data_IF_621631807068
#
_entry.id   IF_621631807068
#
_cell.length_a   1.000
_cell.length_b   1.000
_cell.length_c   1.000
_cell.angle_alpha   90.00
_cell.angle_beta   90.00
_cell.angle_gamma   90.00
#
_symmetry.space_group_name_H-M   'P 1'
#
loop_
_entity.id
_entity.type
_entity.pdbx_description
1 polymer ?
#
# COMPACT_ATOMS: atom_id res chain seq x y z
N UNK A 1 -21.82 -70.11 17.77
CA UNK A 1 -21.86 -68.96 17.12
C UNK A 1 -20.71 -67.85 17.78
N UNK A 2 -19.56 -67.88 17.29
CA UNK A 2 -18.82 -66.87 17.66
C UNK A 2 -18.51 -66.16 18.85
N UNK A 3 -17.66 -67.15 20.10
CA UNK A 3 -16.70 -67.17 20.08
C UNK A 3 -15.00 -66.39 19.47
N UNK A 4 -14.60 -66.03 20.58
CA UNK A 4 -13.02 -65.11 20.08
C UNK A 4 -12.84 -64.14 19.52
N UNK A 5 -11.80 -63.60 20.64
CA UNK A 5 -10.88 -62.69 19.63
C UNK A 5 -10.65 -61.86 18.66
N UNK A 6 -9.96 -60.70 19.25
CA UNK A 6 -8.93 -59.72 19.76
C UNK A 6 -8.87 -58.58 19.99
N UNK A 7 -8.06 -58.00 21.07
CA UNK A 7 -7.76 -56.53 21.04
C UNK A 7 -8.91 -56.06 22.13
N UNK A 8 -8.72 -55.19 22.88
CA UNK A 8 -7.46 -55.32 24.15
C UNK A 8 -7.12 -55.85 24.81
N UNK A 9 -6.77 -57.23 25.61
CA UNK A 9 -5.44 -57.49 26.42
C UNK A 9 -4.40 -56.29 26.34
N UNK A 10 -4.13 -55.80 27.23
CA UNK A 10 -2.73 -55.01 27.85
C UNK A 10 -2.60 -54.38 28.51
N UNK A 11 -3.84 -54.36 30.04
CA UNK A 11 -3.80 -54.02 31.31
C UNK A 11 -3.35 -55.37 31.84
N UNK A 12 -1.94 -55.61 32.21
CA UNK A 12 -1.11 -56.37 33.21
C UNK A 12 0.39 -56.58 32.78
N UNK A 13 1.34 -55.31 32.14
CA UNK A 13 2.76 -55.58 32.88
C UNK A 13 3.50 -53.86 32.69
N UNK A 14 3.55 -53.03 34.11
CA UNK A 14 3.88 -52.33 33.89
C UNK A 14 4.64 -51.85 35.81
N UNK A 15 5.47 -53.09 35.45
CA UNK A 15 6.16 -52.89 36.93
C UNK A 15 6.39 -51.57 37.54
N UNK A 16 6.45 -51.28 38.97
CA UNK A 16 6.75 -50.50 39.66
C UNK A 16 8.19 -50.34 39.58
N UNK A 17 8.97 -49.03 38.74
CA UNK A 17 10.24 -48.86 38.95
C UNK A 17 11.10 -48.46 40.19
N UNK A 18 11.91 -49.49 40.69
CA UNK A 18 12.87 -49.15 41.65
C UNK A 18 13.32 -47.93 41.80
N UNK A 19 13.37 -47.69 42.93
CA UNK A 19 14.13 -46.11 43.58
C UNK A 19 15.61 -45.95 42.30
N UNK A 20 16.52 -46.56 42.13
CA UNK A 20 17.67 -46.18 41.82
C UNK A 20 17.73 -45.70 40.31
N UNK A 21 16.57 -45.63 39.79
CA UNK A 21 16.75 -44.82 38.09
C UNK A 21 16.12 -43.84 37.95
N UNK A 22 15.85 -42.77 38.99
CA UNK A 22 15.13 -41.19 38.61
C UNK A 22 16.67 -40.40 38.80
N UNK A 23 17.49 -41.00 39.97
CA UNK A 23 18.82 -39.85 40.01
C UNK A 23 19.67 -39.90 38.97
N UNK A 24 19.97 -40.84 37.94
CA UNK A 24 20.53 -41.03 36.55
C UNK A 24 20.17 -40.10 35.53
N UNK A 25 18.42 -40.01 35.40
CA UNK A 25 18.36 -38.92 34.47
C UNK A 25 18.27 -37.81 34.68
N UNK A 26 18.16 -37.05 36.00
CA UNK A 26 18.34 -36.04 36.91
C UNK A 26 19.58 -35.35 36.16
N UNK A 27 20.42 -36.25 36.91
CA UNK A 27 21.92 -36.21 36.45
C UNK A 27 22.05 -35.73 35.24
N UNK A 28 21.70 -36.45 33.79
CA UNK A 28 22.05 -36.44 32.19
C UNK A 28 21.71 -35.56 31.60
N UNK A 29 20.04 -34.53 32.23
CA UNK A 29 19.45 -33.86 31.81
C UNK A 29 20.22 -32.18 32.36
N UNK A 30 20.58 -32.18 33.65
CA UNK A 30 21.26 -30.75 34.12
C UNK A 30 22.89 -30.89 33.05
N UNK A 31 23.14 -31.84 33.07
CA UNK A 31 24.70 -31.82 32.65
C UNK A 31 24.62 -31.14 31.30
N UNK A 32 23.56 -31.72 30.30
CA UNK A 32 22.97 -31.38 28.85
C UNK A 32 22.08 -29.81 28.85
N UNK A 33 21.76 -29.46 29.78
CA UNK A 33 21.45 -28.07 29.86
C UNK A 33 22.53 -26.76 29.89
N UNK A 34 23.13 -27.42 31.12
CA UNK A 34 25.02 -27.04 31.39
C UNK A 34 25.64 -26.35 29.91
N UNK A 35 25.81 -27.69 29.54
CA UNK A 35 26.19 -27.41 28.07
C UNK A 35 25.62 -27.11 26.59
N UNK A 36 24.21 -26.91 26.89
CA UNK A 36 23.87 -25.85 25.42
C UNK A 36 24.04 -24.61 26.56
N UNK A 37 23.91 -23.93 27.56
CA UNK A 37 23.82 -22.70 28.12
C UNK A 37 25.46 -22.10 27.76
N UNK A 38 26.65 -23.02 27.85
CA UNK A 38 27.89 -22.75 27.65
C UNK A 38 28.26 -22.69 25.59
N UNK A 39 27.27 -23.46 25.37
CA UNK A 39 27.09 -22.93 23.67
C UNK A 39 26.76 -21.60 23.57
N UNK A 40 25.57 -21.63 24.18
CA UNK A 40 24.85 -19.85 23.33
C UNK A 40 25.76 -19.06 24.31
N UNK A 41 26.31 -18.93 25.26
CA UNK A 41 27.10 -18.11 25.86
C UNK A 41 28.54 -17.94 25.42
N UNK A 42 29.12 -18.71 24.59
CA UNK A 42 30.05 -18.84 23.94
C UNK A 42 30.30 -18.41 21.80
N UNK A 43 28.85 -18.36 21.93
CA UNK A 43 28.40 -17.70 20.71
C UNK A 43 28.20 -16.40 20.91
N UNK A 44 27.32 -16.25 22.03
CA UNK A 44 26.67 -14.69 22.41
C UNK A 44 28.13 -14.04 22.21
N UNK A 45 29.34 -14.47 23.48
CA UNK A 45 30.52 -13.81 23.54
C UNK A 45 31.08 -13.64 22.07
N UNK A 46 31.51 -14.81 20.69
CA UNK A 46 31.44 -14.61 19.25
C UNK A 46 31.11 -13.63 18.56
N UNK A 47 30.02 -13.18 18.84
CA UNK A 47 29.09 -12.63 18.27
C UNK A 47 29.12 -11.23 18.99
N UNK A 48 29.29 -10.63 19.67
CA UNK A 48 30.40 -9.36 20.45
C UNK A 48 31.39 -9.50 20.37
N UNK A 49 32.78 -10.52 20.16
CA UNK A 49 33.83 -10.28 19.64
C UNK A 49 33.71 -10.01 18.13
N UNK A 50 33.09 -10.57 16.97
CA UNK A 50 33.10 -10.11 15.71
C UNK A 50 32.03 -8.84 15.67
N UNK A 51 31.07 -8.55 16.72
CA UNK A 51 30.64 -6.95 16.34
C UNK A 51 31.93 -5.71 17.02
N UNK A 52 32.78 -6.32 17.71
CA UNK A 52 33.76 -5.21 18.33
C UNK A 52 34.83 -4.92 17.09
N UNK A 53 35.08 -6.14 16.45
CA UNK A 53 36.45 -6.41 15.34
C UNK A 53 35.68 -5.70 14.62
N UNK A 54 34.48 -5.71 13.96
CA UNK A 54 33.66 -4.99 12.80
C UNK A 54 33.63 -3.00 13.17
N UNK A 55 33.70 -3.17 14.73
CA UNK A 55 33.61 -1.62 14.92
C UNK A 55 34.97 -1.09 14.51
N UNK A 56 35.61 -1.91 15.00
CA UNK A 56 37.32 -1.35 15.43
C UNK A 56 38.23 -0.92 14.11
N UNK A 57 37.82 -1.35 13.06
CA UNK A 57 38.35 -2.05 11.40
C UNK A 57 37.65 -1.00 10.27
N UNK A 58 36.23 -0.30 10.37
CA UNK A 58 35.84 -0.03 9.17
C UNK A 58 34.72 1.60 9.59
N UNK A 59 34.87 1.83 10.60
CA UNK A 59 33.89 2.95 11.00
C UNK A 59 34.45 4.83 10.49
N UNK A 60 34.88 4.67 9.90
CA UNK A 60 35.25 5.99 10.44
C UNK A 60 35.73 6.52 8.86
N UNK A 61 35.91 5.89 7.84
CA UNK A 61 35.92 6.39 6.28
C UNK A 61 34.83 6.43 5.63
N UNK A 62 34.05 5.35 5.50
CA UNK A 62 32.94 5.05 4.96
C UNK A 62 31.81 5.58 5.84
N UNK A 63 31.19 5.84 7.03
CA UNK A 63 30.52 6.60 7.58
C UNK A 63 30.74 8.29 6.57
N UNK A 64 31.24 9.09 6.19
CA UNK A 64 31.50 10.28 6.01
C UNK A 64 30.92 9.83 4.55
N UNK A 65 31.61 9.12 3.50
CA UNK A 65 30.59 9.05 2.20
C UNK A 65 29.32 8.53 2.32
N UNK A 66 29.45 7.83 3.05
CA UNK A 66 27.55 7.72 2.85
C UNK A 66 26.52 8.77 3.50
N UNK A 67 27.45 9.63 4.48
CA UNK A 67 26.28 10.94 4.92
C UNK A 67 26.49 12.35 3.23
N UNK A 68 27.09 11.85 2.89
CA UNK A 68 27.26 12.65 1.28
C UNK A 68 26.08 12.23 0.25
N UNK A 69 26.28 11.28 0.04
CA UNK A 69 25.56 10.64 -1.17
C UNK A 69 24.40 10.73 -0.82
N UNK A 70 23.46 10.51 0.42
CA UNK A 70 22.35 10.65 0.88
C UNK A 70 21.65 12.04 1.01
N UNK A 71 22.68 13.20 0.64
CA UNK A 71 22.20 14.32 0.67
C UNK A 71 22.25 15.03 -0.58
N UNK A 72 22.40 14.39 -1.42
CA UNK A 72 21.84 14.91 -2.86
C UNK A 72 20.45 14.26 -2.77
N UNK A 73 19.78 16.22 -2.56
CA UNK A 73 18.39 16.27 -2.05
C UNK A 73 17.70 15.82 -3.45
N UNK A 74 17.17 14.61 -3.35
CA UNK A 74 16.63 14.23 -4.89
C UNK A 74 15.10 15.01 -4.81
N UNK A 75 15.03 15.48 -6.39
CA UNK A 75 14.14 16.49 -6.73
C UNK A 75 12.98 15.43 -6.76
N UNK A 76 11.70 16.08 -6.80
CA UNK A 76 10.47 15.43 -7.64
C UNK A 76 10.64 14.63 -8.90
N UNK A 77 11.80 15.27 -9.79
CA UNK A 77 12.02 15.12 -10.88
C UNK A 77 12.73 13.77 -11.21
N UNK A 78 13.45 13.61 -10.00
CA UNK A 78 14.81 12.69 -9.86
C UNK A 78 13.75 10.96 -9.62
N UNK A 79 12.39 11.39 -8.78
CA UNK A 79 11.71 10.31 -8.99
C UNK A 79 10.39 10.28 -10.05
N UNK A 80 11.08 10.77 -11.17
CA UNK A 80 10.18 11.22 -12.53
C UNK A 80 9.03 11.51 -12.63
N UNK A 81 8.71 12.79 -11.60
CA UNK A 81 7.93 13.82 -12.08
C UNK A 81 8.42 14.86 -12.03
N UNK A 82 8.39 15.96 -13.62
CA UNK A 82 8.38 16.80 -14.13
C UNK A 82 7.62 17.84 -14.23
N UNK A 83 7.56 18.72 -12.54
CA UNK A 83 6.72 19.55 -12.43
C UNK A 83 6.27 20.94 -13.56
N UNK A 84 7.70 20.89 -13.85
CA UNK A 84 8.23 22.03 -15.48
C UNK A 84 6.91 22.23 -16.70
N UNK A 85 7.53 20.73 -16.68
CA UNK A 85 6.77 19.74 -17.90
C UNK A 85 5.32 20.02 -18.37
N UNK A 86 4.86 19.73 -16.77
CA UNK A 86 3.57 19.19 -16.32
C UNK A 86 2.86 20.56 -16.63
N UNK A 87 2.91 21.57 -15.67
CA UNK A 87 2.75 23.21 -15.87
C UNK A 87 3.03 23.69 -17.12
N UNK A 88 4.19 23.33 -18.20
CA UNK A 88 4.07 23.69 -19.50
C UNK A 88 2.98 23.35 -20.31
N UNK A 89 2.54 21.93 -20.47
CA UNK A 89 1.52 21.36 -20.72
C UNK A 89 0.35 21.97 -20.54
N UNK A 90 -0.08 22.63 -19.34
CA UNK A 90 -1.38 23.07 -19.01
C UNK A 90 -1.30 24.38 -19.22
N UNK A 91 -0.33 25.08 -19.66
CA UNK A 91 -0.23 26.36 -19.89
C UNK A 91 -1.16 26.81 -21.58
N UNK A 92 -0.41 25.24 -22.26
CA UNK A 92 -0.35 25.26 -23.38
C UNK A 92 -2.03 24.62 -23.69
N UNK A 93 -2.39 23.81 -22.88
CA UNK A 93 -3.76 23.37 -23.03
C UNK A 93 -4.92 24.37 -23.02
N UNK A 94 -4.51 25.27 -21.69
CA UNK A 94 -5.66 26.34 -21.36
C UNK A 94 -5.34 27.77 -22.23
N UNK A 95 -4.50 27.14 -23.77
CA UNK A 95 -5.02 28.86 -24.87
C UNK A 95 -5.59 27.73 -25.92
N UNK A 96 -6.01 26.55 -25.51
CA UNK A 96 -6.56 25.54 -26.55
C UNK A 96 -8.00 25.28 -26.12
N UNK A 97 -8.45 25.04 -24.47
CA UNK A 97 -9.16 24.89 -24.22
C UNK A 97 -9.40 25.50 -22.80
N UNK A 98 -10.28 26.83 -23.18
CA UNK A 98 -10.60 27.65 -21.42
C UNK A 98 -11.22 26.61 -20.79
N UNK A 99 -11.06 26.72 -19.37
CA UNK A 99 -11.27 26.49 -18.32
C UNK A 99 -10.31 25.18 -17.59
N UNK A 100 -8.99 24.70 -18.24
CA UNK A 100 -8.20 24.34 -17.33
C UNK A 100 -7.09 24.70 -16.83
N UNK A 101 -7.17 23.70 -15.85
CA UNK A 101 -5.80 24.81 -14.67
C UNK A 101 -6.04 24.44 -13.50
N UNK A 102 -7.16 24.13 -13.12
CA UNK A 102 -7.11 23.30 -11.72
C UNK A 102 -7.42 21.76 -11.30
N UNK A 103 -7.49 21.15 -10.13
CA UNK A 103 -7.69 19.60 -9.83
C UNK A 103 -9.21 19.33 -10.70
N UNK A 104 -10.03 19.75 -10.79
CA UNK A 104 -11.22 19.88 -11.74
C UNK A 104 -11.70 20.47 -12.53
N UNK A 105 -12.48 20.13 -13.71
CA UNK A 105 -13.06 20.90 -14.17
C UNK A 105 -14.03 20.82 -14.04
N UNK A 106 -14.82 22.60 -14.34
CA UNK A 106 -15.94 23.20 -14.23
C UNK A 106 -16.86 23.48 -14.91
N UNK A 107 -18.03 23.00 -14.96
CA UNK A 107 -18.91 22.95 -16.14
C UNK A 107 -20.43 23.57 -15.35
N UNK A 108 -20.87 24.98 -16.36
CA UNK A 108 -22.45 25.00 -15.22
C UNK A 108 -23.31 24.52 -15.62
N UNK A 109 -24.18 24.01 -14.72
CA UNK A 109 -25.52 23.83 -14.93
C UNK A 109 -26.35 24.31 -14.09
N UNK A 110 -27.22 25.19 -14.49
CA UNK A 110 -28.39 25.70 -14.03
C UNK A 110 -27.52 26.60 -13.06
N UNK A 111 -28.19 26.58 -11.20
CA UNK A 111 -27.91 27.43 -10.14
C UNK A 111 -26.85 26.74 -9.15
N UNK A 112 -25.89 25.74 -10.11
CA UNK A 112 -24.81 24.94 -9.72
C UNK A 112 -23.81 24.87 -11.13
N UNK A 113 -22.98 24.38 -10.23
CA UNK A 113 -21.50 24.19 -11.43
C UNK A 113 -21.36 22.57 -11.31
N UNK A 114 -21.09 21.37 -12.28
CA UNK A 114 -20.53 20.10 -12.45
C UNK A 114 -19.00 20.66 -12.23
N UNK A 115 -18.51 19.61 -11.44
CA UNK A 115 -16.92 19.72 -11.32
C UNK A 115 -16.33 18.30 -11.32
N UNK A 116 -15.68 17.84 -12.60
CA UNK A 116 -15.24 16.45 -12.84
C UNK A 116 -13.56 16.45 -12.56
N UNK A 117 -13.47 15.55 -12.38
CA UNK A 117 -11.76 15.53 -12.07
C UNK A 117 -11.64 13.82 -12.51
N UNK A 118 -10.51 13.57 -13.05
CA UNK A 118 -9.67 12.07 -13.52
C UNK A 118 -8.29 11.81 -12.98
N UNK A 119 -8.45 11.05 -12.65
CA UNK A 119 -6.66 10.16 -11.98
C UNK A 119 -6.70 9.36 -11.83
N UNK A 120 -5.20 8.66 -11.74
CA UNK A 120 -4.74 6.92 -11.77
C UNK A 120 -4.02 6.80 -10.41
N UNK A 121 -4.05 5.63 -9.97
CA UNK A 121 -2.99 5.52 -8.89
C UNK A 121 -1.59 5.30 -9.28
N UNK A 122 -1.47 5.45 -10.58
CA UNK A 122 0.18 5.38 -10.55
C UNK A 122 0.97 4.57 -10.37
N UNK A 123 2.31 5.44 -9.75
CA UNK A 123 3.33 4.48 -9.72
C UNK A 123 3.66 3.26 -8.29
N UNK A 124 2.07 3.68 -7.35
CA UNK A 124 1.76 2.78 -6.51
C UNK A 124 1.16 1.27 -6.68
N UNK A 125 1.01 1.09 -8.54
CA UNK A 125 0.70 -0.25 -8.52
C UNK A 125 1.75 -1.26 -8.72
N UNK A 126 3.12 -0.39 -8.49
CA UNK A 126 4.01 -1.50 -8.44
C UNK A 126 4.13 -2.25 -7.40
N UNK A 127 3.77 -1.40 -5.91
CA UNK A 127 3.72 -1.98 -4.81
C UNK A 127 2.69 -3.20 -4.78
N UNK A 128 1.50 -2.78 -5.37
CA UNK A 128 0.04 -3.86 -5.42
C UNK A 128 0.73 -5.30 -6.07
N UNK A 129 1.70 -5.07 -7.09
CA UNK A 129 2.18 -6.21 -7.98
C UNK A 129 2.68 -7.09 -7.04
N UNK A 130 3.94 -6.22 -6.68
CA UNK A 130 4.92 -6.94 -5.72
C UNK A 130 4.36 -7.58 -4.32
N UNK A 131 3.78 -7.19 -3.66
CA UNK A 131 3.39 -7.57 -2.37
C UNK A 131 2.07 -8.66 -2.86
N UNK A 132 0.81 -8.54 -3.94
CA UNK A 132 -0.28 -9.50 -4.30
C UNK A 132 -1.32 -8.40 -3.23
N UNK A 133 -1.45 -7.46 -2.79
CA UNK A 133 -2.44 -7.14 -2.05
C UNK A 133 -2.52 -5.63 -3.08
N UNK A 134 -4.34 -6.08 -3.47
CA UNK A 134 -5.56 -5.27 -4.66
C UNK A 134 -6.20 -4.87 -3.92
N UNK A 135 -6.85 -5.16 -2.60
CA UNK A 135 -8.00 -4.55 -2.15
C UNK A 135 -8.01 -3.43 -2.05
N UNK A 136 -7.18 -2.56 -1.88
CA UNK A 136 -7.06 -1.51 -0.99
C UNK A 136 -7.11 -0.71 -2.22
N UNK A 137 -6.25 -0.87 -3.33
CA UNK A 137 -5.86 -0.18 -4.33
C UNK A 137 -6.68 0.97 -5.48
N UNK A 138 -8.19 0.62 -5.15
CA UNK A 138 -9.31 0.74 -5.85
C UNK A 138 -10.01 1.85 -4.36
N UNK A 139 -8.92 1.78 -3.70
CA UNK A 139 -10.25 3.41 -2.58
C UNK A 139 -8.96 4.33 -2.61
N UNK A 140 -7.70 3.80 -2.83
CA UNK A 140 -6.55 5.06 -3.67
C UNK A 140 -6.94 5.46 -4.63
N UNK A 141 -7.48 4.94 -5.62
CA UNK A 141 -8.10 5.52 -6.66
C UNK A 141 -9.20 6.20 -7.11
N UNK A 142 -10.16 6.18 -6.02
CA UNK A 142 -11.33 6.79 -5.51
C UNK A 142 -10.83 8.42 -4.68
N UNK A 143 -9.87 8.21 -3.92
CA UNK A 143 -9.90 9.28 -3.63
C UNK A 143 -8.81 10.01 -3.98
N UNK A 144 -7.74 9.85 -4.73
CA UNK A 144 -7.48 10.57 -5.84
C UNK A 144 -7.90 11.95 -6.36
N UNK A 145 -9.39 10.74 -6.89
CA UNK A 145 -10.24 11.89 -7.75
C UNK A 145 -11.53 12.50 -7.59
N UNK A 146 -11.50 11.70 -6.00
CA UNK A 146 -12.60 12.81 -5.43
C UNK A 146 -11.77 14.07 -4.59
N UNK A 147 -10.54 13.86 -3.74
CA UNK A 147 -10.17 14.78 -3.00
C UNK A 147 -9.82 16.04 -4.11
N UNK A 148 -9.24 15.60 -5.27
CA UNK A 148 -9.49 16.82 -6.10
C UNK A 148 -10.94 17.54 -6.41
N UNK A 149 -11.72 17.04 -6.78
CA UNK A 149 -12.86 17.74 -6.89
C UNK A 149 -13.64 18.33 -5.33
N UNK A 150 -13.42 18.06 -4.25
CA UNK A 150 -13.55 18.59 -2.98
C UNK A 150 -12.99 19.70 -2.83
N UNK A 151 -11.95 19.98 -3.40
CA UNK A 151 -11.07 21.25 -3.42
C UNK A 151 -11.71 22.32 -3.71
N UNK A 152 -12.40 22.19 -4.78
CA UNK A 152 -13.25 23.45 -4.95
C UNK A 152 -14.77 23.80 -4.53
N UNK A 153 -15.22 22.66 -3.27
CA UNK A 153 -16.30 22.85 -2.57
C UNK A 153 -17.40 21.85 -3.31
N UNK A 154 -17.02 21.12 -4.12
CA UNK A 154 -17.54 19.96 -4.57
C UNK A 154 -18.57 18.85 -3.68
N UNK A 155 -19.46 18.83 -4.06
CA UNK A 155 -20.10 17.25 -3.42
C UNK A 155 -19.78 16.75 -4.29
N UNK A 156 -19.50 15.52 -3.60
CA UNK A 156 -19.69 14.32 -5.06
C UNK A 156 -20.65 13.37 -5.06
N UNK A 157 -20.55 13.49 -6.49
CA UNK A 157 -22.18 12.24 -6.88
C UNK A 157 -21.88 11.19 -7.58
N UNK A 158 -21.08 10.81 -8.01
CA UNK A 158 -20.51 9.43 -8.81
C UNK A 158 -19.08 9.49 -9.48
N UNK A 159 -18.80 8.07 -9.73
CA UNK A 159 -17.46 7.57 -10.31
C UNK A 159 -17.30 6.63 -11.41
N UNK A 160 -16.57 6.82 -12.27
CA UNK A 160 -16.93 5.89 -13.28
C UNK A 160 -15.17 5.56 -12.91
N UNK A 161 -15.01 3.97 -13.46
CA UNK A 161 -13.73 3.18 -13.59
C UNK A 161 -12.98 2.92 -14.95
N UNK A 162 -11.91 3.10 -15.67
CA UNK A 162 -11.54 2.20 -16.83
C UNK A 162 -10.65 1.22 -16.10
N UNK A 163 -10.84 -0.46 -16.10
CA UNK A 163 -9.46 -0.93 -15.61
C UNK A 163 -8.84 -1.28 -17.14
N UNK A 164 -7.42 -1.35 -17.47
CA UNK A 164 -7.09 -1.81 -18.39
C UNK A 164 -5.96 -2.79 -17.69
N UNK A 165 -5.53 -4.36 -18.45
CA UNK A 165 -5.14 -5.49 -18.30
C UNK A 165 -4.13 -5.75 -19.68
N UNK A 166 -3.28 -6.61 -19.79
CA UNK A 166 -3.03 -7.81 -20.81
C UNK A 166 -3.92 -8.94 -20.74
N UNK A 167 -4.19 -9.80 -19.83
CA UNK A 167 -5.27 -10.89 -19.02
C UNK A 167 -6.30 -10.25 -18.23
N UNK A 168 -7.60 -10.48 -18.47
CA UNK A 168 -8.52 -10.35 -17.31
C UNK A 168 -8.43 -11.87 -16.38
N UNK A 169 -7.71 -11.47 -14.87
CA UNK A 169 -8.03 -12.20 -13.85
C UNK A 169 -9.24 -11.60 -13.22
N UNK A 170 -10.21 -12.49 -13.48
CA UNK A 170 -11.43 -11.96 -12.95
C UNK A 170 -11.58 -12.29 -11.06
N UNK A 171 -10.94 -12.24 -10.89
CA UNK A 171 -10.52 -12.73 -8.95
C UNK A 171 -9.72 -11.82 -8.74
N UNK A 172 -8.66 -11.20 -9.62
CA UNK A 172 -8.06 -9.69 -8.89
C UNK A 172 -8.84 -8.54 -9.55
N UNK A 173 -9.51 -8.77 -10.49
CA UNK A 173 -10.41 -7.38 -11.08
C UNK A 173 -11.49 -6.98 -10.01
N UNK A 174 -12.16 -8.39 -9.26
CA UNK A 174 -13.15 -8.38 -8.41
C UNK A 174 -12.29 -7.71 -6.95
N UNK A 175 -11.12 -8.05 -6.66
CA UNK A 175 -10.91 -7.00 -5.47
C UNK A 175 -10.00 -5.38 -5.66
N UNK A 176 -9.84 -5.52 -6.75
CA UNK A 176 -9.85 -3.86 -7.19
C UNK A 176 -11.03 -3.34 -7.01
N UNK A 177 -12.25 -3.87 -8.00
CA UNK A 177 -13.31 -3.22 -7.88
C UNK A 177 -14.24 -3.20 -6.60
N UNK A 178 -14.04 -4.39 -5.69
CA UNK A 178 -14.54 -4.36 -4.41
C UNK A 178 -13.34 -2.96 -3.86
N UNK A 179 -12.27 -2.38 -3.73
CA UNK A 179 -11.55 -1.71 -3.43
C UNK A 179 -12.53 -0.09 -3.89
N UNK A 180 -12.40 0.00 -4.97
CA UNK A 180 -13.18 1.30 -6.03
C UNK A 180 -14.69 1.26 -5.06
N UNK A 181 -15.28 0.25 -4.94
CA UNK A 181 -16.67 0.36 -4.35
C UNK A 181 -16.59 1.20 -2.73
N UNK A 182 -15.62 0.47 -2.26
CA UNK A 182 -15.76 1.06 -0.78
C UNK A 182 -15.16 2.44 -0.50
N UNK A 183 -14.59 2.39 -1.63
CA UNK A 183 -14.07 4.42 -1.81
C UNK A 183 -15.05 5.01 -2.31
N UNK A 184 -15.92 4.53 -2.87
CA UNK A 184 -17.03 5.11 -3.33
C UNK A 184 -17.77 5.29 -2.08
N UNK A 185 -18.31 4.37 -1.25
CA UNK A 185 -18.95 4.24 -0.29
C UNK A 185 -18.33 5.34 1.30
N UNK A 186 -16.72 5.64 1.09
CA UNK A 186 -16.12 6.69 1.74
C UNK A 186 -16.36 8.00 1.45
N UNK A 187 -16.73 8.05 0.47
CA UNK A 187 -16.71 9.48 -0.15
C UNK A 187 -18.22 9.94 -0.42
N UNK A 188 -19.12 9.15 0.07
CA UNK A 188 -20.85 9.32 -0.22
C UNK A 188 -21.11 9.34 -1.63
N UNK A 189 -20.83 8.80 -2.59
CA UNK A 189 -20.62 8.47 -3.87
C UNK A 189 -20.95 7.29 -4.76
N UNK A 190 -21.80 7.55 -5.70
CA UNK A 190 -21.85 5.87 -6.24
C UNK A 190 -21.13 5.28 -7.33
N UNK A 191 -20.53 4.58 -7.09
CA UNK A 191 -19.96 3.44 -8.57
C UNK A 191 -21.15 3.68 -9.45
N UNK A 192 -20.99 4.74 -11.06
CA UNK A 192 -22.08 4.75 -11.89
C UNK A 192 -22.09 3.14 -13.05
N UNK A 193 -20.67 3.33 -13.53
CA UNK A 193 -19.90 1.95 -14.05
C UNK A 193 -18.86 2.16 -14.65
N UNK A 194 -18.12 1.38 -15.82
CA UNK A 194 -17.01 1.40 -15.65
C UNK A 194 -16.61 0.71 -17.08
N UNK A 195 -15.52 0.51 -17.60
CA UNK A 195 -14.80 -0.26 -18.82
C UNK A 195 -13.38 -1.04 -18.57
N UNK A 196 -13.54 -2.36 -19.05
CA UNK A 196 -12.85 -3.39 -18.90
C UNK A 196 -12.05 -3.72 -19.65
N UNK A 197 -10.67 -3.55 -20.24
CA UNK A 197 -9.79 -3.98 -21.46
C UNK A 197 -8.50 -4.52 -21.19
N UNK A 198 -8.82 -5.72 -22.23
CA UNK A 198 -7.67 -6.69 -22.07
C UNK A 198 -6.53 -6.21 -23.97
N UNK A 199 -5.44 -6.05 -23.45
CA UNK A 199 -4.41 -5.81 -23.92
C UNK A 199 -2.85 -6.45 -23.93
N UNK A 200 -3.09 -7.53 -24.44
CA UNK A 200 -2.39 -8.73 -24.05
C UNK A 200 -0.24 -7.85 -24.66
N UNK A 201 -0.26 -7.24 -25.35
CA UNK A 201 1.30 -6.84 -26.17
C UNK A 201 1.17 -5.69 -25.37
N UNK A 202 0.40 -4.71 -24.68
CA UNK A 202 0.42 -3.29 -23.88
C UNK A 202 1.28 -3.42 -22.67
N UNK A 203 0.43 -4.34 -21.93
CA UNK A 203 0.38 -4.41 -20.71
C UNK A 203 1.61 -6.40 -20.28
N UNK A 204 2.10 -5.70 -19.55
CA UNK A 204 2.63 -6.79 -18.96
C UNK A 204 1.89 -8.15 -18.49
N UNK A 205 1.96 -9.10 -17.96
CA UNK A 205 1.65 -10.33 -17.42
C UNK A 205 1.06 -10.09 -16.12
N UNK A 206 0.18 -10.03 -15.67
CA UNK A 206 -0.41 -9.65 -14.46
C UNK A 206 -0.30 -8.23 -13.86
N UNK A 207 -0.31 -7.39 -14.53
CA UNK A 207 0.09 -5.93 -14.47
C UNK A 207 -1.66 -5.01 -15.12
N UNK A 208 -1.44 -4.33 -14.23
CA UNK A 208 -2.83 -3.61 -15.04
C UNK A 208 -2.89 -2.42 -14.54
N UNK A 209 -3.18 -1.38 -15.50
CA UNK A 209 -3.40 0.10 -14.63
C UNK A 209 -5.05 0.53 -14.88
N UNK A 210 -5.33 1.23 -13.73
CA UNK A 210 -6.77 1.77 -13.52
C UNK A 210 -6.49 3.49 -13.62
N UNK A 211 -7.55 4.17 -14.46
CA UNK A 211 -8.13 5.39 -14.55
C UNK A 211 -9.41 5.55 -13.39
N UNK A 212 -9.69 6.78 -12.91
CA UNK A 212 -10.62 7.20 -12.41
C UNK A 212 -11.55 8.28 -12.89
N UNK A 213 -12.53 8.70 -12.68
CA UNK A 213 -13.01 9.42 -12.82
C UNK A 213 -14.48 10.01 -11.99
N UNK A 214 -14.32 11.15 -11.57
CA UNK A 214 -15.13 11.89 -10.31
C UNK A 214 -15.70 13.02 -10.77
N UNK A 215 -17.27 13.08 -10.61
CA UNK A 215 -17.98 14.18 -10.79
C UNK A 215 -18.71 14.11 -9.49
N UNK A 216 -18.79 15.73 -9.07
CA UNK A 216 -19.80 16.30 -8.24
C UNK A 216 -20.25 17.45 -8.57
N UNK A 217 -21.17 18.02 -7.40
CA UNK A 217 -21.81 19.73 -8.12
C UNK A 217 -21.46 20.31 -6.69
N UNK A 218 -21.18 21.66 -7.06
CA UNK A 218 -21.29 22.95 -6.17
C UNK A 218 -22.13 23.67 -6.70
N UNK A 219 -22.90 24.86 -5.59
CA UNK A 219 -23.50 25.69 -6.24
C UNK A 219 -22.78 26.89 -6.44
N UNK A 220 -23.05 27.90 -6.95
CA UNK A 220 -22.16 28.87 -7.61
C UNK A 220 -21.74 29.75 -6.54
N UNK A 221 -22.48 29.83 -5.55
CA UNK A 221 -22.20 30.88 -4.56
C UNK A 221 -20.69 30.39 -3.43
N UNK A 222 -20.97 28.91 -3.76
CA UNK A 222 -20.16 27.87 -2.91
C UNK A 222 -18.66 27.89 -3.08
N UNK A 223 -18.90 28.07 -4.57
CA UNK A 223 -17.27 27.67 -5.03
C UNK A 223 -16.08 28.09 -4.39
N UNK A 224 -15.12 27.36 -3.52
CA UNK A 224 -14.16 27.67 -3.45
C UNK A 224 -12.86 27.70 -4.26
N UNK A 225 -12.70 28.93 -4.16
CA UNK A 225 -11.57 29.22 -5.72
C UNK A 225 -10.13 30.20 -5.38
N UNK A 226 -9.86 30.35 -3.70
CA UNK A 226 -8.69 30.44 -3.20
C UNK A 226 -8.91 32.34 -3.52
N UNK A 227 -9.55 32.76 -3.79
CA UNK A 227 -9.69 34.58 -3.92
C UNK A 227 -9.16 35.18 -2.86
N UNK A 228 -10.72 34.65 -1.86
CA UNK A 228 -10.51 35.27 -0.78
C UNK A 228 -9.38 35.08 0.83
N UNK A 229 -8.43 34.50 0.14
CA UNK A 229 -7.26 34.00 1.15
C UNK A 229 -6.20 35.29 1.21
N UNK A 230 -6.12 35.43 2.43
CA UNK A 230 -5.41 37.08 3.03
C UNK A 230 -4.29 36.42 4.15
N UNK A 231 -3.57 37.54 4.08
CA UNK A 231 -2.46 37.71 5.30
C UNK A 231 -2.81 37.03 6.50
N UNK A 232 -2.49 36.29 7.38
CA UNK A 232 -2.98 36.06 8.67
C UNK A 232 -4.19 34.91 8.73
N UNK A 233 -4.49 34.31 7.49
CA UNK A 233 -4.96 33.21 7.60
C UNK A 233 -4.44 32.03 8.03
N UNK A 234 -5.04 31.12 8.49
CA UNK A 234 -4.50 29.40 9.12
C UNK A 234 -4.66 28.44 7.99
N UNK A 235 -3.34 27.97 8.18
CA UNK A 235 -2.61 26.11 7.08
C UNK A 235 -3.64 25.50 8.10
N UNK A 236 -4.45 24.77 7.55
CA UNK A 236 -5.07 23.11 8.72
C UNK A 236 -4.91 22.01 7.88
N UNK A 237 -4.17 20.74 8.29
CA UNK A 237 -3.29 19.45 7.68
C UNK A 237 -4.86 18.95 7.75
N UNK A 238 -4.89 18.00 7.65
CA UNK A 238 -5.91 16.64 7.68
C UNK A 238 -4.93 15.42 7.70
#
# INVERSE_FOLDING_TARGET
>A
MLVLEAQLSKITSLAVPTFPKLINRGKRNREKRREKKRREERREEEEKKFAVVIISYGATAELSNLKNEALESMTYKDAGVDIDAGSGLVRRIAKMASGIGGFGGIFPLGDSHLVAGTDGVGTKLKLAFETGIHETIGIDLVAMSVNDIVTSGAKPLFFLDYFATSHLDVGLAEKVIKGIVDGCQQSDCALLGGESAEMPDFYADGQYDLSGFAVGIVKKDFVIDGKNIVAGDICNGF
#
